data_IF_633801967912
#
_entry.id   IF_633801967912
#
_cell.length_a   1.000
_cell.length_b   1.000
_cell.length_c   1.000
_cell.angle_alpha   90.00
_cell.angle_beta   90.00
_cell.angle_gamma   90.00
#
_symmetry.space_group_name_H-M   'P 1'
#
loop_
_entity.id
_entity.type
_entity.pdbx_description
1 polymer ?
#
# COMPACT_ATOMS: atom_id res chain seq x y z
N UNK A 1 -2.39 -40.70 -5.84
CA UNK A 1 -1.90 -38.93 -5.85
C UNK A 1 -2.30 -39.37 -4.23
N UNK A 2 -1.64 -38.02 -3.10
CA UNK A 2 -1.47 -37.94 -1.87
C UNK A 2 -2.89 -37.54 -1.52
N UNK A 3 -3.58 -37.94 -0.57
CA UNK A 3 -4.69 -36.46 0.06
C UNK A 3 -4.52 -36.25 1.59
N UNK A 4 -5.72 -35.46 1.85
CA UNK A 4 -5.20 -34.99 3.31
C UNK A 4 -7.12 -35.08 4.20
N UNK A 5 -7.14 -35.61 4.99
CA UNK A 5 -8.58 -35.66 5.97
C UNK A 5 -8.27 -34.69 6.60
N UNK A 6 -9.12 -33.79 6.36
CA UNK A 6 -9.22 -32.76 7.50
C UNK A 6 -9.86 -32.61 8.40
N UNK A 7 -10.38 -33.03 9.39
CA UNK A 7 -11.57 -33.48 10.41
C UNK A 7 -11.48 -32.29 11.54
N UNK A 8 -12.62 -31.77 12.29
CA UNK A 8 -13.09 -31.92 13.53
C UNK A 8 -13.18 -32.59 14.93
N UNK A 9 -12.59 -33.13 15.34
CA UNK A 9 -13.23 -33.10 16.61
C UNK A 9 -14.62 -33.01 17.93
N UNK A 10 -14.75 -34.32 17.97
CA UNK A 10 -15.97 -33.44 19.30
C UNK A 10 -15.94 -32.32 20.18
N UNK A 11 -14.32 -32.26 20.05
CA UNK A 11 -13.69 -30.63 20.95
C UNK A 11 -13.38 -29.42 20.39
N UNK A 12 -14.12 -29.49 18.94
CA UNK A 12 -14.15 -28.81 17.62
C UNK A 12 -12.47 -28.59 17.19
N UNK A 13 -11.51 -29.43 18.08
CA UNK A 13 -10.16 -29.18 17.59
C UNK A 13 -9.89 -29.83 16.20
N UNK A 14 -9.47 -29.17 14.99
CA UNK A 14 -8.87 -29.46 13.96
C UNK A 14 -7.76 -31.02 14.00
N UNK A 15 -7.90 -32.08 13.24
CA UNK A 15 -7.40 -33.00 13.20
C UNK A 15 -6.79 -33.34 11.29
N UNK A 16 -5.53 -34.06 11.46
CA UNK A 16 -5.00 -34.39 10.32
C UNK A 16 -4.60 -35.78 10.29
N UNK A 17 -5.43 -36.15 8.83
CA UNK A 17 -4.74 -37.38 8.52
C UNK A 17 -4.22 -36.96 7.06
N UNK A 18 -2.84 -38.28 6.97
CA UNK A 18 -2.93 -38.16 5.49
C UNK A 18 -2.64 -39.51 4.72
N UNK A 19 -2.73 -39.79 3.54
CA UNK A 19 -3.18 -40.52 3.26
C UNK A 19 -2.64 -40.89 1.75
N UNK A 20 -1.77 -41.62 1.30
CA UNK A 20 -1.60 -42.14 -0.37
C UNK A 20 -2.16 -42.23 -1.53
N UNK A 21 -3.58 -42.93 -1.23
CA UNK A 21 -4.77 -43.11 -2.26
C UNK A 21 -6.32 -42.94 -1.55
N UNK A 22 -6.61 -42.49 -2.43
CA UNK A 22 -8.11 -42.23 -1.90
C UNK A 22 -8.80 -43.18 -1.26
N UNK A 23 -9.00 -44.12 -1.48
CA UNK A 23 -9.68 -45.68 -0.67
C UNK A 23 -9.43 -45.24 1.12
N UNK A 24 -7.85 -45.36 0.87
CA UNK A 24 -7.57 -45.26 2.68
C UNK A 24 -8.13 -43.79 2.80
N UNK A 25 -7.73 -42.89 2.10
CA UNK A 25 -8.78 -41.26 3.17
C UNK A 25 -10.31 -41.57 2.98
N UNK A 26 -11.20 -42.06 2.52
CA UNK A 26 -12.37 -42.83 2.35
C UNK A 26 -12.88 -43.03 3.26
N UNK A 27 -11.89 -44.63 3.48
CA UNK A 27 -11.96 -45.39 4.77
C UNK A 27 -11.90 -44.85 6.23
N UNK A 28 -10.94 -43.91 6.33
CA UNK A 28 -10.89 -42.90 7.48
C UNK A 28 -11.58 -42.10 8.21
N UNK A 29 -12.17 -41.86 6.90
CA UNK A 29 -13.80 -40.58 7.13
C UNK A 29 -14.82 -41.54 7.48
N UNK A 30 -15.01 -42.79 7.30
CA UNK A 30 -15.78 -43.34 7.33
C UNK A 30 -15.60 -44.59 8.90
N UNK A 31 -14.46 -44.47 9.36
CA UNK A 31 -14.03 -44.28 11.10
C UNK A 31 -14.32 -43.53 11.65
N UNK A 32 -14.12 -42.41 11.44
CA UNK A 32 -14.29 -40.98 12.22
C UNK A 32 -16.14 -41.39 12.18
N UNK A 33 -16.57 -41.19 11.00
CA UNK A 33 -18.09 -41.03 11.53
C UNK A 33 -18.79 -41.92 12.08
N UNK A 34 -18.00 -43.80 11.57
CA UNK A 34 -19.14 -44.71 12.51
C UNK A 34 -18.24 -44.76 14.56
N UNK A 35 -17.02 -44.16 14.99
CA UNK A 35 -16.13 -44.69 15.60
C UNK A 35 -16.34 -43.42 16.61
N UNK A 36 -16.50 -42.28 15.95
CA UNK A 36 -16.12 -41.27 17.19
C UNK A 36 -16.97 -39.93 16.48
N UNK A 37 -18.15 -40.62 15.95
CA UNK A 37 -19.17 -39.83 15.52
C UNK A 37 -19.14 -38.32 14.93
N UNK A 38 -17.83 -37.97 14.23
CA UNK A 38 -17.48 -36.89 13.41
C UNK A 38 -17.82 -37.15 12.30
N UNK A 39 -18.95 -35.91 11.85
CA UNK A 39 -19.77 -35.47 10.60
C UNK A 39 -18.68 -34.68 10.08
N UNK A 40 -18.01 -33.29 10.52
CA UNK A 40 -17.48 -32.46 9.96
C UNK A 40 -15.97 -32.87 9.47
N UNK A 41 -15.55 -33.80 8.33
CA UNK A 41 -14.46 -34.03 8.15
C UNK A 41 -15.18 -33.90 6.22
N UNK A 42 -13.67 -33.39 5.89
CA UNK A 42 -13.21 -33.07 4.53
C UNK A 42 -12.31 -33.61 3.67
N UNK A 43 -12.30 -34.23 2.86
CA UNK A 43 -10.94 -34.51 1.94
C UNK A 43 -10.21 -33.72 0.66
N UNK A 44 -9.20 -33.47 0.96
CA UNK A 44 -8.15 -32.50 0.17
C UNK A 44 -7.38 -33.46 -0.62
N UNK A 45 -7.27 -33.32 -2.05
CA UNK A 45 -5.88 -33.68 -2.79
C UNK A 45 -5.21 -32.58 -2.72
N UNK A 46 -3.71 -33.77 -2.63
CA UNK A 46 -2.54 -32.49 -2.31
C UNK A 46 -2.24 -32.78 -3.73
N UNK A 47 -1.88 -31.70 -3.95
CA UNK A 47 -0.67 -31.10 -5.53
C UNK A 47 0.68 -30.40 -4.57
N UNK A 48 1.59 -30.89 -5.28
CA UNK A 48 2.93 -30.24 -5.43
C UNK A 48 2.81 -28.59 -6.03
N UNK A 49 2.93 -28.14 -5.35
CA UNK A 49 3.53 -26.42 -5.18
C UNK A 49 4.67 -26.30 -5.56
N UNK A 50 5.06 -25.90 -6.62
CA UNK A 50 6.70 -25.67 -7.00
C UNK A 50 6.75 -24.41 -6.61
N UNK A 51 7.83 -23.75 -5.55
CA UNK A 51 8.06 -22.24 -5.27
C UNK A 51 9.18 -21.94 -5.72
N UNK A 52 9.42 -20.90 -6.41
CA UNK A 52 10.68 -19.97 -5.96
C UNK A 52 10.59 -19.20 -5.58
N UNK A 53 11.83 -18.61 -4.97
CA UNK A 53 11.58 -17.84 -4.14
C UNK A 53 12.95 -16.53 -4.37
N UNK A 54 12.66 -15.17 -4.93
CA UNK A 54 12.95 -14.24 -5.76
C UNK A 54 13.19 -13.56 -4.83
N UNK A 55 14.50 -12.80 -4.73
CA UNK A 55 14.61 -11.22 -3.55
C UNK A 55 14.94 -10.82 -4.32
N UNK A 56 14.24 -9.48 -4.15
CA UNK A 56 14.33 -7.99 -5.12
C UNK A 56 14.65 -7.36 -4.34
N UNK A 57 16.23 -6.41 -4.82
CA UNK A 57 16.78 -5.68 -3.85
C UNK A 57 16.46 -4.22 -4.60
N UNK A 58 15.75 -2.92 -4.16
CA UNK A 58 15.85 -2.04 -4.92
C UNK A 58 16.69 -1.03 -4.32
N UNK A 59 17.43 -0.71 -4.86
CA UNK A 59 18.87 0.15 -4.13
C UNK A 59 18.04 2.00 -4.81
N UNK A 60 18.28 2.53 -4.14
CA UNK A 60 17.67 3.75 -4.39
C UNK A 60 19.00 4.62 -3.78
N UNK A 61 20.08 5.20 -4.70
CA UNK A 61 20.57 6.06 -4.15
C UNK A 61 20.36 7.42 -4.20
N UNK A 62 20.74 7.98 -3.16
CA UNK A 62 20.01 9.39 -2.65
C UNK A 62 21.52 9.88 -3.08
N UNK A 63 21.44 10.87 -3.84
CA UNK A 63 23.06 11.56 -3.92
C UNK A 63 22.74 12.11 -5.12
N UNK A 64 22.83 13.84 -5.03
CA UNK A 64 22.86 14.38 -6.56
C UNK A 64 24.18 13.79 -6.84
N UNK A 65 23.84 13.75 -8.55
CA UNK A 65 25.03 12.93 -9.39
C UNK A 65 25.65 14.50 -9.82
N UNK A 66 27.26 14.58 -8.68
CA UNK A 66 27.91 15.84 -8.85
C UNK A 66 28.20 16.32 -10.75
N UNK A 67 27.79 16.88 -11.57
CA UNK A 67 28.15 16.82 -12.69
C UNK A 67 29.99 17.14 -12.99
N UNK A 68 30.50 16.39 -13.62
CA UNK A 68 32.10 16.92 -13.64
C UNK A 68 31.78 18.45 -14.03
N UNK A 69 33.11 19.07 -13.16
CA UNK A 69 33.17 20.51 -13.24
C UNK A 69 33.54 21.12 -14.55
N UNK A 70 33.09 21.82 -15.57
CA UNK A 70 33.26 22.28 -16.61
C UNK A 70 34.65 23.24 -16.45
N UNK A 71 36.08 22.87 -17.58
CA UNK A 71 36.97 23.73 -17.49
C UNK A 71 36.52 25.03 -17.31
N UNK A 72 37.71 25.65 -16.40
CA UNK A 72 36.50 27.43 -16.17
C UNK A 72 37.94 28.00 -17.47
N UNK A 73 37.20 28.68 -18.34
CA UNK A 73 37.68 29.74 -18.92
C UNK A 73 38.45 31.14 -18.67
N UNK A 74 39.81 31.54 -19.63
CA UNK A 74 40.46 32.72 -19.00
C UNK A 74 39.64 33.98 -18.78
N UNK A 75 39.59 34.99 -18.08
CA UNK A 75 39.25 36.02 -17.66
C UNK A 75 39.77 36.83 -18.94
N UNK A 76 39.10 37.27 -19.60
CA UNK A 76 39.40 38.75 -20.46
C UNK A 76 39.28 39.51 -19.47
N UNK A 77 40.69 40.96 -19.60
CA UNK A 77 40.48 42.06 -19.06
C UNK A 77 39.63 42.91 -19.50
N UNK A 78 39.34 43.78 -18.71
CA UNK A 78 38.03 44.66 -19.45
C UNK A 78 38.98 46.25 -19.74
N UNK A 79 38.15 46.71 -21.09
CA UNK A 79 38.76 47.45 -21.52
C UNK A 79 38.31 48.74 -20.98
N UNK A 80 38.62 49.71 -20.59
CA UNK A 80 37.81 50.54 -19.97
C UNK A 80 38.02 51.63 -20.71
N UNK A 81 37.51 51.92 -21.25
CA UNK A 81 36.36 52.83 -22.70
C UNK A 81 35.81 54.19 -22.14
N UNK A 82 36.48 54.98 -21.70
CA UNK A 82 35.94 56.28 -21.08
C UNK A 82 34.96 56.63 -22.15
N UNK A 83 33.99 57.14 -21.84
CA UNK A 83 32.66 58.90 -22.60
C UNK A 83 31.80 58.62 -22.79
N UNK A 84 31.17 59.39 -22.38
CA UNK A 84 29.75 59.92 -22.99
C UNK A 84 28.34 59.56 -22.33
N UNK A 85 27.94 59.69 -20.91
CA UNK A 85 26.34 59.90 -20.90
C UNK A 85 26.05 60.84 -21.81
N UNK A 86 24.42 60.82 -22.39
CA UNK A 86 23.30 61.13 -21.31
C UNK A 86 22.28 60.63 -21.80
N UNK A 87 21.00 61.17 -20.81
CA UNK A 87 19.52 61.34 -20.72
C UNK A 87 18.88 60.03 -20.69
N UNK A 88 18.58 59.70 -19.64
CA UNK A 88 17.18 59.75 -19.07
C UNK A 88 15.72 60.04 -19.73
N UNK A 89 15.27 58.88 -19.28
CA UNK A 89 13.53 58.68 -19.55
C UNK A 89 12.93 58.33 -18.92
N UNK A 90 12.76 58.56 -17.34
CA UNK A 90 11.74 57.82 -16.13
C UNK A 90 10.67 57.77 -16.88
N UNK A 91 9.96 56.21 -16.69
CA UNK A 91 8.46 56.05 -15.96
C UNK A 91 7.69 54.15 -15.31
N UNK A 92 8.20 54.63 -14.05
CA UNK A 92 7.43 54.20 -13.41
C UNK A 92 6.05 54.75 -13.51
N UNK A 93 5.20 54.18 -11.70
CA UNK A 93 4.20 53.02 -12.15
C UNK A 93 2.57 53.02 -12.74
N UNK A 94 1.91 51.59 -12.41
CA UNK A 94 0.63 52.44 -12.58
C UNK A 94 0.43 50.39 -12.51
N UNK A 95 0.68 50.30 -11.42
CA UNK A 95 -1.15 50.15 -10.13
C UNK A 95 -2.10 48.99 -10.60
N UNK A 96 -1.78 48.33 -9.51
CA UNK A 96 -3.07 47.49 -8.92
C UNK A 96 -4.62 47.60 -9.43
N UNK A 97 -4.79 46.21 -9.61
CA UNK A 97 -6.07 45.78 -9.05
C UNK A 97 -6.62 44.57 -8.77
N UNK A 98 -6.15 44.14 -7.15
CA UNK A 98 -6.80 43.20 -7.10
C UNK A 98 -8.23 43.52 -6.99
N UNK A 99 -8.95 42.27 -7.38
CA UNK A 99 -10.27 41.58 -7.50
C UNK A 99 -10.97 40.80 -6.68
N UNK A 100 -11.43 40.62 -5.48
CA UNK A 100 -11.41 39.70 -4.39
C UNK A 100 -12.48 38.53 -4.66
N UNK A 101 -12.94 37.35 -4.48
CA UNK A 101 -14.02 36.73 -4.50
C UNK A 101 -13.76 35.28 -3.47
N UNK A 102 -13.50 35.68 -2.26
CA UNK A 102 -13.59 34.82 -0.73
C UNK A 102 -15.05 34.11 -1.00
N UNK A 103 -15.16 32.85 -0.78
CA UNK A 103 -16.77 32.45 -0.56
C UNK A 103 -16.69 31.20 -0.55
N UNK A 104 -16.35 30.88 1.20
CA UNK A 104 -17.08 30.00 2.23
C UNK A 104 -17.62 31.12 3.54
N UNK A 105 -18.51 30.90 4.15
CA UNK A 105 -19.22 29.78 4.98
C UNK A 105 -20.28 29.77 4.84
N UNK A 106 -21.17 28.82 5.26
CA UNK A 106 -22.27 28.29 6.08
C UNK A 106 -23.53 27.56 6.64
N UNK A 107 -23.77 26.72 7.36
CA UNK A 107 -24.52 26.04 8.24
C UNK A 107 -24.27 24.53 8.54
N UNK A 108 -23.94 24.50 9.76
CA UNK A 108 -24.06 24.66 10.71
C UNK A 108 -25.77 24.49 11.32
N UNK A 109 -25.63 22.69 11.78
CA UNK A 109 -26.14 22.69 13.13
C UNK A 109 -27.55 21.95 13.16
N UNK A 110 -27.77 20.86 13.80
CA UNK A 110 -28.80 20.21 15.20
C UNK A 110 -28.60 18.99 14.92
N UNK A 111 -28.04 18.34 16.45
CA UNK A 111 -28.02 18.80 17.70
C UNK A 111 -29.33 17.85 18.49
N UNK A 112 -28.97 16.53 18.82
CA UNK A 112 -29.79 15.68 20.31
C UNK A 112 -30.74 15.62 19.70
N UNK A 113 -31.88 13.59 20.39
CA UNK A 113 -31.90 13.48 21.88
C UNK A 113 -32.77 12.44 21.75
N UNK A 114 -33.04 11.77 23.21
CA UNK A 114 -33.71 11.25 23.65
C UNK A 114 -33.72 9.66 23.46
N UNK A 115 -33.22 9.01 24.52
CA UNK A 115 -33.76 8.54 25.53
C UNK A 115 -33.87 7.14 25.63
N UNK A 116 -34.14 6.18 26.76
CA UNK A 116 -34.05 4.71 26.82
C UNK A 116 -35.76 4.22 27.10
N UNK A 117 -35.52 2.64 27.49
CA UNK A 117 -36.68 1.97 27.29
C UNK A 117 -36.51 0.70 28.11
N UNK A 118 -37.04 0.53 29.47
CA UNK A 118 -36.84 -0.33 30.44
C UNK A 118 -38.05 -0.91 30.62
N UNK A 119 -38.28 -2.52 30.63
CA UNK A 119 -39.48 -2.59 30.93
C UNK A 119 -39.08 -4.68 30.76
N UNK A 120 -39.40 -5.87 31.14
CA UNK A 120 -39.49 -6.09 33.06
C UNK A 120 -39.35 -7.38 33.11
#
# INVERSE_FOLDING_TARGET
>A
MPHMVIYRSAEGKPGYHQADVLDEAVRFVEHLRNAEEIEDARIFSMHEVSIEIKTYYRVEVSGEVQAPAAPRAPRQAAVVTAGADPVSAAREPSTTTASAARGVPAGLAALAASGPGSDG
#
